data_IF_493332470841
#
_entry.id   IF_493332470841
#
_cell.length_a   1.000
_cell.length_b   1.000
_cell.length_c   1.000
_cell.angle_alpha   90.00
_cell.angle_beta   90.00
_cell.angle_gamma   90.00
#
_symmetry.space_group_name_H-M   'P 1'
#
loop_
_entity.id
_entity.type
_entity.pdbx_description
1 polymer ?
#
# COMPACT_ATOMS: atom_id res chain seq x y z
N UNK A 1 7.77 9.38 17.07
CA UNK A 1 8.18 9.38 15.52
C UNK A 1 9.98 9.69 15.83
N UNK A 2 10.28 8.57 15.17
CA UNK A 2 11.37 8.28 14.71
C UNK A 2 12.02 9.17 13.40
N UNK A 3 12.42 10.53 14.28
CA UNK A 3 12.71 11.63 12.84
C UNK A 3 13.33 11.35 11.92
N UNK A 4 14.80 10.28 12.37
CA UNK A 4 15.54 9.71 11.41
C UNK A 4 15.20 9.08 10.10
N UNK A 5 13.91 8.21 10.32
CA UNK A 5 13.32 7.37 9.08
C UNK A 5 12.86 8.44 8.27
N UNK A 6 12.30 9.33 8.63
CA UNK A 6 11.55 10.66 7.70
C UNK A 6 12.76 11.44 6.97
N UNK A 7 13.80 11.76 7.70
CA UNK A 7 15.37 12.35 7.02
C UNK A 7 15.37 11.27 5.99
N UNK A 8 15.65 10.29 6.62
CA UNK A 8 16.47 9.15 6.01
C UNK A 8 15.70 9.14 4.13
N UNK A 9 14.44 9.11 4.43
CA UNK A 9 13.58 8.64 3.30
C UNK A 9 13.74 9.70 2.54
N UNK A 10 13.93 11.23 3.20
CA UNK A 10 13.46 12.50 2.19
C UNK A 10 15.15 12.38 1.43
N UNK A 11 16.04 11.76 2.06
CA UNK A 11 17.41 11.76 2.01
C UNK A 11 17.65 10.97 0.38
N UNK A 12 16.17 10.04 -0.05
CA UNK A 12 16.00 8.93 -0.87
C UNK A 12 16.67 8.05 -0.50
N UNK A 13 17.00 7.22 0.31
CA UNK A 13 17.01 5.96 1.38
C UNK A 13 16.08 5.11 0.76
N UNK A 14 15.87 4.11 0.18
CA UNK A 14 14.51 3.11 0.17
C UNK A 14 14.60 2.36 1.25
N UNK A 15 13.30 1.73 1.86
CA UNK A 15 13.17 0.98 2.94
C UNK A 15 14.22 -0.24 3.11
N UNK A 16 14.14 -1.17 2.01
CA UNK A 16 15.60 -2.36 1.94
C UNK A 16 16.77 -1.70 2.43
N UNK A 17 17.15 -0.30 1.76
CA UNK A 17 18.07 0.23 2.29
C UNK A 17 18.42 0.89 3.68
N UNK A 18 17.23 0.98 4.21
CA UNK A 18 16.55 1.62 5.97
C UNK A 18 17.41 0.52 6.73
N UNK A 19 16.67 -0.60 6.33
CA UNK A 19 16.66 -2.06 6.77
C UNK A 19 18.25 -2.67 6.72
N UNK A 20 18.47 -2.72 5.90
CA UNK A 20 20.26 -3.07 5.47
C UNK A 20 21.53 -2.08 6.68
N UNK A 21 20.43 -1.26 6.67
CA UNK A 21 21.80 0.00 7.97
C UNK A 21 21.13 -0.44 9.29
N UNK A 22 19.73 -1.06 9.70
CA UNK A 22 19.71 -1.25 11.07
C UNK A 22 20.57 -2.58 11.61
N UNK A 23 20.09 -3.77 10.22
CA UNK A 23 20.86 -5.43 10.58
C UNK A 23 22.35 -5.14 10.57
N UNK A 24 22.55 -3.41 9.95
CA UNK A 24 24.52 -3.70 10.27
C UNK A 24 24.64 -3.11 11.62
N UNK A 25 23.99 -2.36 11.88
CA UNK A 25 23.89 -1.51 13.08
C UNK A 25 22.93 -1.77 13.99
N UNK A 26 22.37 -2.62 14.84
CA UNK A 26 21.25 -2.14 15.91
C UNK A 26 21.29 -1.27 16.71
N UNK A 27 20.26 -0.52 17.14
CA UNK A 27 19.91 0.35 17.72
C UNK A 27 20.38 1.73 17.50
N UNK A 28 21.21 2.05 16.54
CA UNK A 28 21.22 3.52 15.93
C UNK A 28 20.48 4.53 15.51
N UNK A 29 19.42 3.98 15.06
CA UNK A 29 18.31 5.12 14.95
C UNK A 29 17.71 5.42 15.56
N UNK A 30 17.33 4.78 17.00
CA UNK A 30 17.11 5.64 18.30
C UNK A 30 18.20 6.69 18.58
N UNK A 31 17.12 7.40 19.12
CA UNK A 31 17.98 8.79 19.85
C UNK A 31 18.65 8.23 21.06
N UNK A 32 19.97 8.81 21.43
CA UNK A 32 20.29 10.18 20.95
C UNK A 32 21.54 10.17 19.46
N UNK A 33 22.04 8.48 19.46
CA UNK A 33 22.89 8.17 18.90
C UNK A 33 22.82 8.61 17.33
N UNK A 34 22.16 9.14 16.84
CA UNK A 34 21.51 9.08 14.78
C UNK A 34 22.93 9.86 14.59
N UNK A 35 23.10 11.11 14.99
CA UNK A 35 23.85 11.99 14.05
C UNK A 35 25.12 12.03 14.26
N UNK A 36 25.88 11.44 15.03
CA UNK A 36 27.41 11.16 15.55
C UNK A 36 27.75 10.47 15.38
N UNK A 37 27.18 9.02 15.04
CA UNK A 37 27.52 7.71 14.12
C UNK A 37 27.14 7.83 12.79
N UNK A 38 26.40 8.85 11.87
CA UNK A 38 26.46 8.79 10.55
C UNK A 38 27.66 8.80 9.69
N UNK A 39 28.47 9.51 10.45
CA UNK A 39 30.20 9.65 10.02
C UNK A 39 30.97 8.47 9.80
N UNK A 40 30.34 7.39 10.74
CA UNK A 40 30.81 6.09 10.58
C UNK A 40 30.52 5.29 9.15
N UNK A 41 28.86 5.20 9.35
CA UNK A 41 28.24 5.00 8.05
C UNK A 41 28.76 5.07 6.57
N UNK A 42 28.99 6.62 6.62
CA UNK A 42 29.28 6.84 5.47
C UNK A 42 30.50 6.79 4.87
N UNK A 43 31.63 5.94 5.52
CA UNK A 43 32.52 5.68 5.56
C UNK A 43 32.73 3.85 5.26
N UNK A 44 31.33 3.10 5.57
CA UNK A 44 31.49 2.08 5.24
C UNK A 44 30.79 2.05 3.95
N UNK A 45 30.26 2.94 3.21
CA UNK A 45 29.66 2.52 1.97
C UNK A 45 30.61 3.71 0.82
N UNK A 46 31.78 4.18 1.41
CA UNK A 46 32.24 4.74 0.81
C UNK A 46 33.14 4.56 -1.11
N UNK A 47 32.23 3.45 -1.46
CA UNK A 47 32.45 2.94 -2.46
C UNK A 47 31.39 3.25 -3.60
N UNK A 48 30.09 3.70 -3.04
CA UNK A 48 28.92 3.99 -3.74
C UNK A 48 28.46 5.52 -3.89
N UNK A 49 28.60 5.69 -5.00
CA UNK A 49 29.07 7.31 -5.36
C UNK A 49 27.40 7.59 -5.11
N UNK A 50 26.18 7.11 -5.26
CA UNK A 50 24.97 7.04 -4.96
C UNK A 50 24.33 7.68 -3.73
N UNK A 51 25.45 6.37 -2.87
CA UNK A 51 24.65 6.75 -1.41
C UNK A 51 25.63 7.58 -0.71
N UNK A 52 26.70 8.09 -0.86
CA UNK A 52 27.16 9.04 -0.56
C UNK A 52 26.37 10.08 -1.11
N UNK A 53 25.94 10.59 -1.80
CA UNK A 53 24.96 11.52 -2.47
C UNK A 53 24.00 12.06 -1.80
N UNK A 54 23.21 10.67 -1.40
CA UNK A 54 22.43 10.36 -0.19
C UNK A 54 22.49 11.00 1.73
N UNK A 55 23.76 10.59 1.71
CA UNK A 55 24.31 11.37 2.97
C UNK A 55 24.87 12.77 3.02
N UNK A 56 25.35 13.23 1.86
CA UNK A 56 25.32 14.58 1.82
C UNK A 56 23.70 15.54 2.08
N UNK A 57 22.49 14.61 1.07
CA UNK A 57 21.79 15.10 1.15
C UNK A 57 20.83 15.26 2.77
N UNK A 58 21.40 14.20 3.37
CA UNK A 58 21.04 13.54 4.86
C UNK A 58 21.56 14.78 5.20
N UNK A 59 22.67 15.26 5.26
CA UNK A 59 22.93 16.61 6.49
C UNK A 59 22.66 17.56 6.21
N UNK A 60 22.21 18.25 5.15
CA UNK A 60 21.64 19.34 4.69
C UNK A 60 19.63 19.73 5.00
N UNK A 61 18.90 18.25 5.13
CA UNK A 61 17.36 18.35 5.81
C UNK A 61 17.39 18.60 6.65
N UNK A 62 16.19 19.74 7.06
CA UNK A 62 15.69 20.18 8.41
C UNK A 62 14.61 19.44 8.45
N UNK A 63 14.15 18.77 9.86
CA UNK A 63 13.13 18.35 10.14
C UNK A 63 11.74 19.48 10.55
N UNK A 64 12.08 19.92 10.76
CA UNK A 64 11.04 21.13 11.31
C UNK A 64 10.44 21.85 9.94
N UNK A 65 11.40 22.00 8.74
CA UNK A 65 10.72 22.43 7.23
C UNK A 65 9.87 21.55 6.91
N UNK A 66 10.87 20.28 7.01
CA UNK A 66 9.92 18.98 6.24
C UNK A 66 8.63 19.06 7.05
N UNK A 67 8.43 19.01 8.44
CA UNK A 67 7.04 18.86 9.08
C UNK A 67 6.24 20.25 9.29
N UNK A 68 6.40 21.25 8.58
CA UNK A 68 5.79 22.67 8.01
C UNK A 68 5.43 22.07 7.03
N UNK A 69 6.40 21.73 5.98
CA UNK A 69 5.18 21.38 4.47
C UNK A 69 4.28 20.43 4.19
N UNK A 70 4.98 19.20 5.02
CA UNK A 70 3.66 18.47 5.11
C UNK A 70 2.82 18.67 5.46
N UNK A 71 2.44 19.70 6.61
CA UNK A 71 1.33 20.08 7.22
C UNK A 71 0.27 21.29 6.65
N UNK A 72 1.07 22.13 5.71
CA UNK A 72 0.84 23.12 4.70
C UNK A 72 -0.26 22.07 3.24
N UNK A 73 0.07 20.83 2.92
CA UNK A 73 -0.17 20.07 2.25
C UNK A 73 -1.08 19.07 2.68
N UNK A 74 -1.46 19.30 4.42
CA UNK A 74 -2.43 18.25 5.14
C UNK A 74 -2.09 16.69 4.51
N UNK A 75 -0.69 16.62 4.16
CA UNK A 75 -0.32 15.39 5.01
C UNK A 75 0.55 15.03 6.02
N UNK A 76 -0.50 13.93 6.66
CA UNK A 76 0.45 13.50 8.12
C UNK A 76 1.29 12.17 7.66
N UNK A 77 1.95 11.78 8.81
CA UNK A 77 3.44 11.46 8.83
C UNK A 77 2.65 9.82 9.78
N UNK A 78 2.88 9.02 9.58
CA UNK A 78 1.94 7.90 10.85
C UNK A 78 3.50 6.59 10.22
N UNK A 79 4.56 6.80 11.51
CA UNK A 79 5.82 5.90 11.82
C UNK A 79 5.04 4.53 12.19
N UNK A 80 5.87 3.78 11.83
CA UNK A 80 5.92 2.26 12.88
C UNK A 80 5.74 2.11 14.48
N UNK A 81 6.11 3.39 15.25
CA UNK A 81 5.83 3.58 16.42
C UNK A 81 4.31 4.63 16.72
N UNK A 82 3.76 4.86 15.66
CA UNK A 82 2.23 5.86 15.77
C UNK A 82 1.34 4.60 16.29
N UNK A 83 0.52 4.55 17.33
CA UNK A 83 -1.14 4.29 16.82
C UNK A 83 -1.62 3.79 16.22
N UNK A 84 -1.35 5.01 15.08
CA UNK A 84 -2.22 4.68 13.63
C UNK A 84 -1.95 3.91 12.73
N UNK A 85 -0.34 2.73 13.23
CA UNK A 85 0.07 2.81 12.28
C UNK A 85 -0.44 0.98 12.12
N UNK A 86 -1.14 0.52 11.17
CA UNK A 86 -1.44 -0.21 10.83
C UNK A 86 -0.98 -1.77 11.04
N UNK A 87 -1.92 -2.71 12.63
CA UNK A 87 -1.02 -3.84 13.02
C UNK A 87 -0.59 -4.98 12.25
N UNK A 88 -1.72 -4.86 10.75
CA UNK A 88 -1.52 -5.98 9.88
C UNK A 88 -0.15 -5.70 9.08
N UNK A 89 -0.07 -4.69 8.52
CA UNK A 89 0.93 -4.00 7.92
C UNK A 89 2.36 -4.05 8.58
N UNK A 90 2.81 -4.22 10.27
CA UNK A 90 3.83 -4.19 11.07
C UNK A 90 4.51 -5.80 11.22
N UNK A 91 3.31 -6.91 10.43
CA UNK A 91 3.57 -8.20 10.03
C UNK A 91 4.58 -8.51 9.18
N UNK A 92 3.95 -7.80 7.66
CA UNK A 92 5.06 -8.03 6.55
C UNK A 92 6.23 -8.25 6.99
N UNK A 93 7.10 -9.50 6.09
CA UNK A 93 8.25 -9.14 5.77
C UNK A 93 9.35 -7.60 6.04
N UNK A 94 8.66 -6.78 5.48
CA UNK A 94 9.08 -5.26 4.60
C UNK A 94 8.41 -4.29 4.79
N UNK A 95 8.10 -4.49 6.15
CA UNK A 95 7.20 -3.37 6.61
C UNK A 95 7.60 -1.43 6.03
N UNK A 96 6.83 -0.58 5.76
CA UNK A 96 7.21 0.49 5.25
C UNK A 96 7.79 1.50 7.04
N UNK A 97 8.96 2.20 7.09
CA UNK A 97 9.29 2.59 8.12
C UNK A 97 8.26 4.08 8.67
N UNK A 98 7.53 4.34 7.79
CA UNK A 98 6.73 5.58 7.25
C UNK A 98 5.65 6.01 6.33
N UNK A 99 4.81 5.85 6.81
CA UNK A 99 2.90 6.22 5.96
C UNK A 99 3.13 7.59 5.91
N UNK A 100 2.94 8.48 4.66
CA UNK A 100 2.69 10.13 4.01
C UNK A 100 0.59 9.84 3.72
N UNK A 101 0.22 9.62 4.56
CA UNK A 101 -1.26 9.71 4.46
C UNK A 101 -2.07 11.15 4.56
N UNK A 102 -3.34 11.27 3.62
CA UNK A 102 -4.28 12.12 3.29
C UNK A 102 -5.60 11.51 3.30
N UNK A 103 -5.73 12.38 4.22
CA UNK A 103 -7.44 12.12 4.45
C UNK A 103 -7.69 11.49 6.02
N UNK A 104 -8.62 11.05 6.16
CA UNK A 104 -8.78 10.14 7.53
C UNK A 104 -8.01 8.53 8.00
N UNK A 105 -7.38 9.15 9.38
CA UNK A 105 -6.54 8.34 9.82
C UNK A 105 -6.99 7.38 10.34
N UNK A 106 -8.29 7.35 10.73
CA UNK A 106 -9.05 6.80 11.86
C UNK A 106 -9.24 4.78 11.11
N UNK A 107 -9.31 5.53 9.49
CA UNK A 107 -9.39 3.71 8.98
C UNK A 107 -8.02 3.02 9.38
N UNK A 108 -7.36 3.25 9.49
CA UNK A 108 -6.02 3.07 9.48
C UNK A 108 -5.72 1.63 10.93
N UNK A 109 -6.64 2.10 11.95
CA UNK A 109 -7.01 1.33 12.89
C UNK A 109 -7.94 0.41 12.69
N UNK A 110 -8.37 0.29 11.75
CA UNK A 110 -9.57 -0.80 11.14
C UNK A 110 -9.11 -1.91 10.58
N UNK A 111 -8.07 -2.26 10.28
CA UNK A 111 -7.60 -2.81 9.44
C UNK A 111 -8.19 -4.57 9.47
N UNK A 112 -8.96 -5.24 11.07
CA UNK A 112 -9.58 -6.12 11.05
C UNK A 112 -10.88 -6.14 9.89
N UNK A 113 -10.97 -4.88 9.33
CA UNK A 113 -12.37 -4.61 8.30
C UNK A 113 -11.64 -4.17 6.91
N UNK A 114 -10.81 -4.54 6.51
CA UNK A 114 -10.05 -4.06 5.35
C UNK A 114 -10.18 -4.88 4.36
N UNK A 115 -10.86 -5.04 2.95
CA UNK A 115 -10.56 -6.05 1.90
C UNK A 115 -9.97 -5.16 1.24
N UNK A 116 -8.94 -5.81 0.32
CA UNK A 116 -8.53 -5.89 -0.52
C UNK A 116 -8.75 -6.04 -1.74
N UNK A 117 -9.15 -4.83 -3.23
CA UNK A 117 -9.41 -5.53 -4.35
C UNK A 117 -8.81 -5.43 -5.35
N UNK A 118 -8.27 -6.01 -5.92
CA UNK A 118 -7.20 -5.90 -6.85
C UNK A 118 -7.78 -7.15 -8.36
N UNK A 119 -7.24 -6.76 -9.31
CA UNK A 119 -7.04 -7.01 -10.73
C UNK A 119 -7.08 -6.48 -12.08
N UNK A 120 -7.70 -6.84 -13.05
CA UNK A 120 -6.99 -6.71 -14.58
C UNK A 120 -6.92 -4.83 -14.45
N UNK A 121 -6.27 -4.55 -15.20
CA UNK A 121 -6.33 -2.80 -15.74
C UNK A 121 -7.44 -2.75 -16.91
N UNK A 122 -7.66 -4.02 -17.88
CA UNK A 122 -8.22 -4.11 -18.37
C UNK A 122 -9.28 -5.54 -18.14
N UNK A 123 -10.29 -4.70 -17.61
CA UNK A 123 -11.32 -6.10 -17.08
C UNK A 123 -12.10 -6.38 -17.75
N UNK A 124 -12.83 -7.51 -17.75
CA UNK A 124 -14.05 -7.63 -18.71
C UNK A 124 -15.38 -7.54 -17.77
N UNK A 125 -16.30 -7.50 -18.54
CA UNK A 125 -18.00 -6.98 -17.72
C UNK A 125 -17.94 -8.20 -16.46
N UNK A 126 -17.24 -9.40 -16.17
CA UNK A 126 -17.35 -10.03 -15.03
C UNK A 126 -16.99 -9.54 -13.89
N UNK A 127 -15.85 -8.90 -13.74
CA UNK A 127 -15.85 -7.86 -12.49
C UNK A 127 -16.68 -6.70 -12.40
N UNK A 128 -17.07 -6.17 -13.18
CA UNK A 128 -18.01 -5.15 -13.12
C UNK A 128 -19.40 -5.84 -12.38
N UNK A 129 -20.12 -6.77 -12.84
CA UNK A 129 -21.06 -7.38 -12.02
C UNK A 129 -20.93 -8.00 -10.83
N UNK A 130 -19.71 -8.60 -11.15
CA UNK A 130 -19.50 -9.15 -9.37
C UNK A 130 -19.30 -8.07 -8.57
N UNK A 131 -18.63 -6.90 -8.43
CA UNK A 131 -18.56 -5.79 -7.77
C UNK A 131 -20.01 -5.40 -7.47
N UNK A 132 -20.88 -5.53 -8.42
CA UNK A 132 -22.38 -4.77 -8.22
C UNK A 132 -23.15 -6.01 -7.40
N UNK A 133 -22.90 -6.93 -7.71
CA UNK A 133 -23.40 -8.09 -6.27
C UNK A 133 -22.96 -7.88 -5.18
N UNK A 134 -21.57 -7.86 -5.19
CA UNK A 134 -21.23 -8.44 -3.75
C UNK A 134 -21.18 -6.74 -3.29
N UNK A 135 -21.05 -5.74 -3.37
CA UNK A 135 -20.75 -4.31 -2.37
C UNK A 135 -21.99 -4.38 -1.48
N UNK A 136 -23.09 -4.15 -2.00
CA UNK A 136 -24.21 -4.41 -1.32
C UNK A 136 -24.19 -5.43 0.20
N UNK A 137 -23.34 -6.63 0.32
CA UNK A 137 -23.38 -6.95 1.18
C UNK A 137 -22.03 -6.67 1.88
N UNK A 138 -20.84 -5.86 1.21
CA UNK A 138 -19.80 -5.41 2.21
C UNK A 138 -20.40 -3.96 2.59
N UNK A 139 -21.07 -3.58 2.16
CA UNK A 139 -21.72 -2.31 2.97
C UNK A 139 -22.48 -2.87 4.03
N UNK A 140 -23.02 -3.94 4.55
CA UNK A 140 -23.56 -4.63 5.86
C UNK A 140 -22.61 -5.05 6.87
N UNK A 141 -21.23 -5.29 6.34
CA UNK A 141 -20.16 -5.29 7.35
C UNK A 141 -19.15 -4.38 7.47
N UNK A 142 -19.96 -3.05 6.56
CA UNK A 142 -19.01 -1.97 6.03
C UNK A 142 -17.64 -1.85 6.51
N UNK A 143 -16.90 -3.17 5.66
CA UNK A 143 -16.08 -2.97 5.19
C UNK A 143 -15.54 -2.04 4.21
N UNK A 144 -13.66 -2.20 4.94
CA UNK A 144 -13.27 -0.43 4.34
C UNK A 144 -12.30 -1.41 3.27
N UNK A 145 -13.03 -0.83 1.97
CA UNK A 145 -11.94 -0.97 0.89
C UNK A 145 -10.68 -0.85 0.55
N UNK A 146 -9.60 -1.48 -0.10
CA UNK A 146 -8.18 -1.35 0.08
C UNK A 146 -8.03 -1.67 -1.58
N UNK A 147 -7.02 -0.27 -2.36
CA UNK A 147 -6.39 -1.14 -4.02
C UNK A 147 -5.64 0.32 -3.92
N UNK A 148 -5.14 0.59 -5.14
CA UNK A 148 -4.07 0.77 -5.86
C UNK A 148 -4.52 2.18 -6.58
N UNK A 149 -5.37 2.95 -6.77
CA UNK A 149 -5.90 3.94 -7.27
C UNK A 149 -5.71 3.73 -9.02
N UNK A 150 -4.76 2.19 -9.56
CA UNK A 150 -4.71 1.84 -10.48
C UNK A 150 -6.04 2.05 -11.78
N UNK A 151 -5.66 1.83 -12.76
CA UNK A 151 -7.00 2.12 -14.05
C UNK A 151 -7.67 0.91 -13.69
N UNK A 152 -8.90 0.10 -14.34
CA UNK A 152 -9.37 -0.81 -14.08
C UNK A 152 -10.05 -0.77 -13.06
N UNK A 153 -9.61 -2.32 -12.52
CA UNK A 153 -10.53 -3.28 -10.99
C UNK A 153 -10.22 -1.90 -10.05
N UNK A 154 -8.65 -1.76 -9.91
CA UNK A 154 -8.89 -0.76 -8.44
C UNK A 154 -9.40 0.39 -8.52
N UNK A 155 -9.78 1.42 -10.09
CA UNK A 155 -10.12 2.68 -9.92
C UNK A 155 -12.14 1.80 -9.44
N UNK A 156 -12.86 1.13 -10.30
CA UNK A 156 -13.84 0.90 -9.83
C UNK A 156 -14.13 -0.12 -8.29
N UNK A 157 -12.99 -0.69 -7.64
CA UNK A 157 -13.04 -1.03 -6.22
C UNK A 157 -13.62 0.49 -5.74
N UNK A 158 -12.53 1.21 -5.73
CA UNK A 158 -12.75 2.87 -5.26
C UNK A 158 -14.13 3.55 -5.32
N UNK A 159 -14.81 3.25 -6.37
CA UNK A 159 -15.91 3.81 -7.01
C UNK A 159 -17.01 3.58 -6.11
N UNK A 160 -17.12 1.84 -6.46
CA UNK A 160 -18.34 1.09 -5.80
C UNK A 160 -17.78 1.30 -4.33
N UNK A 161 -17.18 1.79 -3.56
CA UNK A 161 -16.95 1.54 -2.29
C UNK A 161 -17.66 3.16 -2.24
N UNK A 162 -17.10 4.17 -2.75
CA UNK A 162 -17.92 5.65 -2.35
C UNK A 162 -19.40 5.33 -2.90
N UNK A 163 -20.15 5.08 -3.84
CA UNK A 163 -21.35 4.34 -4.12
C UNK A 163 -21.94 3.76 -3.08
N UNK A 164 -21.06 3.13 -2.54
CA UNK A 164 -21.72 2.33 -1.51
C UNK A 164 -21.81 2.84 0.00
N UNK A 165 -21.41 3.95 0.29
CA UNK A 165 -21.14 4.88 1.28
C UNK A 165 -20.10 3.98 2.44
N UNK A 166 -19.25 3.19 1.59
CA UNK A 166 -17.75 2.42 2.49
C UNK A 166 -17.11 3.43 2.64
N UNK A 167 -15.95 3.39 3.32
CA UNK A 167 -15.09 3.77 3.51
C UNK A 167 -13.38 2.98 2.32
N UNK A 168 -12.61 3.81 2.27
CA UNK A 168 -11.86 3.67 1.01
C UNK A 168 -10.44 3.84 0.89
N UNK A 169 -9.82 2.73 1.30
CA UNK A 169 -7.51 3.46 1.31
C UNK A 169 -7.33 3.10 0.05
N UNK A 170 -6.86 4.19 -0.72
CA UNK A 170 -5.67 4.17 -2.04
C UNK A 170 -4.65 4.39 -1.57
N UNK A 171 -3.57 2.95 -1.88
CA UNK A 171 -2.55 2.87 -1.57
C UNK A 171 -1.83 3.65 -2.84
N UNK A 172 -0.64 4.42 -2.83
CA UNK A 172 0.20 5.40 -4.28
C UNK A 172 1.51 4.42 -4.01
N UNK A 173 1.57 4.63 -5.11
CA UNK A 173 3.14 4.22 -5.79
C UNK A 173 4.38 5.82 -5.64
N UNK A 174 3.95 6.47 -5.37
CA UNK A 174 4.59 7.93 -5.18
C UNK A 174 4.23 8.69 -4.33
N UNK A 175 4.61 9.80 -4.26
CA UNK A 175 4.58 10.50 -3.47
C UNK A 175 2.99 11.74 -3.37
N UNK A 176 2.53 12.03 -2.59
CA UNK A 176 1.56 12.80 -2.80
C UNK A 176 1.22 13.81 -4.03
N UNK A 177 2.62 14.42 -4.27
CA UNK A 177 2.95 15.84 -5.10
C UNK A 177 2.54 15.01 -6.30
N UNK A 178 2.16 14.06 -6.71
CA UNK A 178 2.34 13.21 -8.11
C UNK A 178 1.29 12.54 -8.46
N UNK A 179 0.31 12.12 -9.45
CA UNK A 179 -0.51 11.20 -10.12
C UNK A 179 -0.12 10.56 -10.73
N UNK A 180 -0.76 9.14 -11.11
CA UNK A 180 -0.63 8.50 -11.86
C UNK A 180 -1.84 7.31 -11.68
N UNK A 181 -2.71 6.45 -12.59
CA UNK A 181 -2.80 7.34 -13.94
C UNK A 181 -3.63 8.55 -13.90
N UNK A 182 -3.48 9.46 -14.90
CA UNK A 182 -4.19 11.16 -14.97
C UNK A 182 -5.83 10.55 -14.52
N UNK A 183 -6.70 9.92 -15.21
CA UNK A 183 -8.01 9.48 -15.50
C UNK A 183 -8.41 9.01 -14.01
N UNK A 184 -7.96 8.60 -12.92
CA UNK A 184 -7.76 8.41 -11.98
C UNK A 184 -7.77 9.56 -11.14
N UNK A 185 -7.23 10.73 -11.34
CA UNK A 185 -7.50 12.30 -10.20
C UNK A 185 -8.22 12.49 -9.57
N UNK A 186 -9.47 12.17 -10.22
CA UNK A 186 -10.28 12.73 -9.81
C UNK A 186 -11.07 11.82 -8.79
N UNK A 187 -11.23 10.57 -9.01
CA UNK A 187 -11.45 9.74 -8.28
C UNK A 187 -10.55 9.53 -6.73
N UNK A 188 -9.02 9.87 -6.93
CA UNK A 188 -8.35 10.37 -5.59
C UNK A 188 -8.76 11.64 -5.09
N UNK A 189 -8.92 12.53 -5.64
CA UNK A 189 -9.10 13.57 -4.86
C UNK A 189 -10.60 13.15 -4.16
N UNK A 190 -11.98 12.32 -4.59
CA UNK A 190 -12.79 12.15 -4.22
C UNK A 190 -12.68 11.16 -2.40
N UNK A 191 -11.16 10.27 -3.08
CA UNK A 191 -11.19 9.72 -1.57
C UNK A 191 -10.63 10.51 -0.72
N UNK A 192 -9.62 11.47 -0.95
CA UNK A 192 -8.87 12.33 -0.13
C UNK A 192 -9.92 12.81 0.76
N UNK A 193 -10.97 13.32 0.44
CA UNK A 193 -12.20 14.21 1.21
C UNK A 193 -12.60 13.30 2.02
N UNK A 194 -13.16 12.40 1.93
CA UNK A 194 -14.01 10.88 2.62
C UNK A 194 -13.57 9.87 3.17
N UNK A 195 -12.49 9.50 2.77
CA UNK A 195 -11.74 8.37 3.48
C UNK A 195 -9.60 8.64 3.06
N UNK A 196 -9.28 7.98 2.70
CA UNK A 196 -7.43 7.72 2.92
C UNK A 196 -6.63 7.53 1.68
N UNK A 197 -5.86 8.27 1.49
CA UNK A 197 -4.68 7.67 0.59
C UNK A 197 -3.16 7.85 1.29
N UNK A 198 -2.64 6.70 0.96
CA UNK A 198 -1.43 6.59 1.66
C UNK A 198 -0.41 5.85 0.93
N UNK A 199 0.93 6.56 1.21
CA UNK A 199 2.34 6.85 0.41
C UNK A 199 3.19 6.23 1.65
N UNK A 200 4.18 5.03 0.82
CA UNK A 200 5.79 4.97 1.07
C UNK A 200 6.28 5.69 1.36
N UNK A 201 6.47 6.77 -0.36
CA UNK A 201 6.97 7.54 -0.74
C UNK A 201 6.96 9.18 -0.03
N UNK A 202 8.22 9.82 0.44
CA UNK A 202 8.16 11.62 0.17
C UNK A 202 6.98 11.79 -0.72
N UNK A 203 6.27 13.36 -0.56
CA UNK A 203 5.25 13.69 -1.02
C UNK A 203 6.30 14.27 -2.40
N UNK A 204 7.35 14.58 -2.79
CA UNK A 204 8.13 14.71 -4.28
C UNK A 204 8.94 13.97 -4.73
N UNK A 205 8.31 12.56 -4.54
CA UNK A 205 8.45 11.40 -5.33
C UNK A 205 7.70 10.99 -6.53
N UNK A 206 8.27 11.01 -7.49
CA UNK A 206 7.54 10.93 -8.91
C UNK A 206 7.24 9.27 -9.16
N UNK A 207 6.34 9.04 -9.75
CA UNK A 207 5.96 7.61 -10.29
C UNK A 207 7.60 6.78 -10.98
N UNK A 208 7.32 5.65 -10.68
CA UNK A 208 8.90 5.22 -11.06
C UNK A 208 7.79 3.35 -11.08
N UNK A 209 8.47 2.71 -12.15
CA UNK A 209 7.26 1.42 -12.78
C UNK A 209 8.05 0.12 -12.05
N UNK A 210 9.40 0.12 -10.77
CA UNK A 210 9.31 -0.61 -10.29
C UNK A 210 8.37 -0.38 -8.85
N UNK A 211 7.89 0.50 -8.40
CA UNK A 211 7.03 1.62 -7.13
C UNK A 211 6.04 0.44 -7.62
N UNK A 212 5.65 0.34 -8.15
CA UNK A 212 4.26 -0.40 -8.15
C UNK A 212 4.21 -2.00 -7.79
N UNK A 213 4.82 -2.59 -8.37
CA UNK A 213 4.74 -3.74 -7.54
C UNK A 213 5.78 -3.53 -5.89
N UNK A 214 6.29 -3.03 -5.84
CA UNK A 214 6.72 -2.46 -4.19
C UNK A 214 5.34 -1.95 -3.65
N UNK A 215 4.62 -1.66 -3.90
CA UNK A 215 3.34 -0.53 -3.36
C UNK A 215 2.57 -1.63 -2.70
N UNK A 216 2.34 -2.87 -3.83
CA UNK A 216 1.13 -3.99 -3.54
C UNK A 216 1.22 -4.61 -2.21
N UNK A 217 2.44 -4.74 -1.90
CA UNK A 217 2.91 -5.21 -0.38
C UNK A 217 2.26 -4.50 0.54
N UNK A 218 1.93 -3.37 0.40
CA UNK A 218 1.34 -2.88 1.71
C UNK A 218 -0.19 -2.77 1.10
N UNK A 219 -1.23 -2.48 0.41
CA UNK A 219 -2.08 -3.11 -0.41
C UNK A 219 -2.31 -4.46 0.60
N UNK A 220 -1.94 -5.62 0.22
CA UNK A 220 -2.29 -6.83 1.01
C UNK A 220 -1.30 -6.44 2.58
N UNK A 221 -0.38 -6.24 2.89
CA UNK A 221 -0.44 -5.86 4.05
C UNK A 221 -1.00 -4.89 5.41
N UNK A 222 -2.02 -4.29 4.53
CA UNK A 222 -3.04 -3.24 5.85
C UNK A 222 -4.44 -4.33 5.08
N UNK A 223 -4.29 -5.33 4.72
CA UNK A 223 -6.05 -5.80 4.47
C UNK A 223 -6.06 -6.95 5.12
N UNK A 224 -7.16 -7.42 5.63
CA UNK A 224 -7.18 -8.87 6.59
C UNK A 224 -7.19 -10.01 5.30
N UNK A 225 -7.71 -9.32 4.22
CA UNK A 225 -8.07 -10.58 2.90
C UNK A 225 -7.99 -9.24 1.88
N UNK A 226 -7.47 -10.26 0.77
CA UNK A 226 -7.66 -9.79 -0.77
C UNK A 226 -8.45 -10.49 -1.81
N UNK A 227 -9.68 -9.26 -2.11
CA UNK A 227 -10.50 -10.19 -3.45
C UNK A 227 -9.90 -10.04 -5.13
N UNK A 228 -9.42 -11.02 -5.44
CA UNK A 228 -8.82 -10.63 -6.68
C UNK A 228 -10.31 -11.43 -7.65
N UNK A 229 -10.86 -9.85 -8.82
CA UNK A 229 -11.67 -10.46 -9.63
C UNK A 229 -11.25 -11.25 -10.84
N UNK A 230 -10.28 -10.30 -11.26
CA UNK A 230 -9.52 -11.05 -12.61
C UNK A 230 -8.07 -10.94 -12.66
N UNK A 231 -7.24 -11.64 -12.96
CA UNK A 231 -5.75 -11.70 -13.66
C UNK A 231 -5.80 -12.76 -13.86
N UNK A 232 -4.86 -12.06 -15.44
CA UNK A 232 -4.26 -13.01 -16.10
C UNK A 232 -2.80 -14.18 -15.58
N UNK A 233 -2.56 -14.89 -15.80
CA UNK A 233 -1.49 -15.54 -15.40
C UNK A 233 0.07 -15.01 -15.37
N UNK A 234 0.21 -14.10 -16.48
CA UNK A 234 1.47 -13.18 -16.09
C UNK A 234 0.75 -11.71 -15.74
N UNK A 235 0.51 -11.58 -14.53
CA UNK A 235 -0.11 -10.23 -14.25
C UNK A 235 0.42 -9.74 -13.19
N UNK A 236 0.47 -8.13 -12.95
CA UNK A 236 0.53 -7.62 -11.67
C UNK A 236 -0.15 -7.86 -10.40
N UNK A 237 -1.55 -8.20 -10.71
CA UNK A 237 -2.52 -9.14 -9.41
C UNK A 237 -2.14 -9.97 -9.04
N UNK A 238 -1.05 -11.39 -9.99
CA UNK A 238 -0.63 -12.05 -9.30
C UNK A 238 0.43 -12.21 -8.23
N UNK A 239 1.42 -11.28 -8.48
CA UNK A 239 2.29 -10.56 -7.25
C UNK A 239 1.41 -9.90 -6.36
N UNK A 240 0.32 -9.34 -6.17
CA UNK A 240 -0.14 -9.00 -4.93
C UNK A 240 -0.67 -10.04 -4.06
N UNK A 241 -1.35 -11.41 -5.19
CA UNK A 241 -1.77 -12.53 -4.17
C UNK A 241 -0.53 -13.17 -3.60
N UNK A 242 0.51 -13.70 -4.44
CA UNK A 242 1.50 -14.32 -3.85
C UNK A 242 1.99 -13.52 -2.39
N UNK A 243 2.17 -12.29 -2.32
CA UNK A 243 2.58 -11.61 -1.42
C UNK A 243 1.18 -11.25 0.08
N UNK A 244 -0.04 -11.84 -0.33
CA UNK A 244 -0.78 -11.71 0.44
C UNK A 244 -0.55 -12.95 0.89
N UNK A 245 -0.63 -13.99 0.52
CA UNK A 245 0.25 -15.85 1.21
C UNK A 245 1.26 -15.57 1.54
N UNK A 246 1.84 -14.75 1.41
CA UNK A 246 3.17 -15.21 2.32
C UNK A 246 3.11 -14.26 3.24
N UNK A 247 2.08 -13.07 3.41
CA UNK A 247 1.80 -12.42 4.23
C UNK A 247 0.47 -13.24 5.69
N UNK A 248 0.06 -14.30 5.11
CA UNK A 248 -0.67 -14.84 5.73
C UNK A 248 -2.05 -14.56 6.03
N UNK A 249 -2.73 -13.64 4.31
CA UNK A 249 -4.08 -12.93 4.44
C UNK A 249 -5.07 -13.93 3.58
N UNK A 250 -5.75 -13.88 4.26
CA UNK A 250 -6.96 -14.15 3.05
C UNK A 250 -7.13 -14.19 1.66
N UNK A 251 -7.35 -14.89 1.02
CA UNK A 251 -7.01 -14.73 -0.16
C UNK A 251 -8.39 -15.29 -1.13
N UNK A 252 -9.13 -14.33 -1.99
CA UNK A 252 -10.33 -14.44 -2.90
C UNK A 252 -10.24 -14.38 -3.94
N UNK A 253 -10.85 -16.01 -4.66
CA UNK A 253 -10.38 -15.11 -6.52
C UNK A 253 -12.46 -15.46 -6.83
N UNK A 254 -12.48 -14.69 -7.87
CA UNK A 254 -13.57 -15.13 -8.61
C UNK A 254 -13.56 -16.45 -8.99
N UNK A 255 -14.24 -17.60 -9.66
CA UNK A 255 -14.21 -18.46 -10.25
C UNK A 255 -14.07 -18.03 -11.92
N UNK A 256 -13.94 -18.95 -13.04
CA UNK A 256 -13.62 -19.08 -14.47
C UNK A 256 -13.84 -20.47 -14.84
N UNK A 257 -13.58 -19.96 -16.08
CA UNK A 257 -13.79 -21.43 -17.47
C UNK A 257 -11.97 -21.72 -17.89
N UNK A 258 -11.51 -22.82 -17.91
CA UNK A 258 -10.56 -22.83 -18.09
C UNK A 258 -10.20 -21.98 -19.37
N UNK A 259 -10.83 -21.71 -20.45
CA UNK A 259 -10.54 -21.19 -21.35
C UNK A 259 -10.35 -19.89 -20.93
N UNK A 260 -10.97 -19.27 -20.38
CA UNK A 260 -10.52 -17.89 -19.94
C UNK A 260 -9.53 -17.46 -19.64
N UNK A 261 -8.65 -16.64 -20.40
CA UNK A 261 -7.61 -16.05 -20.01
C UNK A 261 -7.56 -14.58 -19.05
N UNK A 262 -8.46 -14.34 -18.90
CA UNK A 262 -8.68 -13.61 -18.12
C UNK A 262 -8.85 -13.48 -16.62
N UNK A 263 -9.59 -15.04 -16.20
CA UNK A 263 -9.46 -15.85 -14.90
C UNK A 263 -8.81 -17.15 -14.44
N UNK A 264 -7.36 -16.86 -15.78
CA UNK A 264 -6.14 -18.08 -15.58
C UNK A 264 -5.41 -18.28 -14.38
N UNK A 265 -5.44 -17.22 -14.24
CA UNK A 265 -4.62 -16.66 -12.91
C UNK A 265 -5.40 -16.72 -11.37
N UNK A 266 -6.51 -16.47 -11.04
CA UNK A 266 -7.89 -16.95 -10.21
C UNK A 266 -7.54 -18.26 -10.36
N UNK A 267 -7.84 -19.27 -11.46
CA UNK A 267 -8.21 -20.79 -11.36
C UNK A 267 -6.21 -21.27 -10.58
N UNK A 268 -5.22 -20.65 -10.93
CA UNK A 268 -4.11 -21.38 -10.57
C UNK A 268 -3.88 -21.07 -9.05
N UNK A 269 -4.52 -19.71 -8.35
CA UNK A 269 -4.28 -19.77 -6.92
C UNK A 269 -5.20 -19.95 -6.25
N UNK A 270 -6.41 -20.69 -6.90
CA UNK A 270 -7.54 -21.54 -6.22
C UNK A 270 -6.83 -22.76 -5.77
N UNK A 271 -6.00 -23.52 -7.06
CA UNK A 271 -5.28 -24.52 -7.05
C UNK A 271 -4.20 -24.62 -5.47
N UNK A 272 -3.60 -23.26 -5.33
CA UNK A 272 -2.51 -23.00 -4.31
C UNK A 272 -3.40 -22.84 -2.60
N UNK A 273 -4.56 -22.87 -2.88
CA UNK A 273 -5.61 -22.56 -1.28
C UNK A 273 -6.09 -21.24 -1.44
N UNK A 274 -6.07 -20.19 -2.37
CA UNK A 274 -7.08 -19.27 -2.25
C UNK A 274 -8.73 -19.80 -2.71
N UNK A 275 -9.68 -19.41 -1.91
CA UNK A 275 -10.91 -19.37 -1.62
C UNK A 275 -11.49 -18.96 -2.77
N UNK A 276 -12.60 -19.92 -3.27
CA UNK A 276 -13.25 -19.01 -4.71
C UNK A 276 -14.61 -18.68 -4.24
N UNK A 277 -14.71 -17.28 -4.73
CA UNK A 277 -16.30 -16.74 -4.37
C UNK A 277 -17.65 -16.90 -5.42
N UNK A 278 -18.51 -17.90 -4.71
CA UNK A 278 -19.46 -18.19 -5.18
C UNK A 278 -20.44 -16.89 -5.20
N UNK A 279 -20.34 -16.07 -3.81
CA UNK A 279 -20.76 -15.82 -3.21
C UNK A 279 -20.01 -14.64 -2.22
N UNK A 280 -21.25 -13.95 -1.57
CA UNK A 280 -20.69 -12.44 -0.48
C UNK A 280 -20.06 -13.45 0.87
N UNK A 281 -20.84 -14.88 1.19
CA UNK A 281 -20.66 -15.43 2.00
C UNK A 281 -19.26 -15.91 2.31
N UNK A 282 -18.59 -16.60 1.09
CA UNK A 282 -17.31 -17.04 0.98
C UNK A 282 -16.24 -16.25 1.83
N UNK A 283 -16.74 -15.01 0.88
CA UNK A 283 -15.55 -13.39 1.93
C UNK A 283 -15.95 -13.21 3.63
N UNK A 284 -17.36 -12.87 3.65
CA UNK A 284 -17.93 -11.95 4.51
C UNK A 284 -18.16 -13.29 6.05
N UNK A 285 -18.02 -14.25 5.96
CA UNK A 285 -17.47 -15.62 6.89
C UNK A 285 -15.91 -15.12 8.00
N UNK A 286 -14.79 -14.41 6.88
CA UNK A 286 -14.19 -13.65 7.92
C UNK A 286 -14.16 -12.34 8.18
N UNK A 287 -15.62 -11.80 8.47
CA UNK A 287 -15.37 -10.12 8.58
C UNK A 287 -15.99 -10.27 10.04
N UNK A 288 -16.65 -11.18 10.72
CA UNK A 288 -17.41 -10.92 11.98
C UNK A 288 -16.96 -10.01 12.67
#
# INVERSE_FOLDING_TARGET
>A
MQKIFLLLLYAGFSTHQIQKIERLMPNMLNPPYAFSKFKKIRSLFNHNPAIQKKFQLLEQLNYDVILDDLRQKNIKVVDMTSTYYPHLLKEIFDPPYVLFCKGNLQLLNHTNQTLSIVGARMHTAYTTQALEYLFPYFATKKLIIVSGLASGTDALAHQYAISHHLSTIGVLAFGHDYHYPQNTKHLRNQIEKVSLTVSEYPPHTPPSRYRFPERNRIISGVSKGVFVTEAKEKSGALITIDQALEQNRNVYVLPGTMFDTHTKGNLMRAKEGAEIVLDAADILKDYE
#
